data_IF_180089783655
#
_entry.id   IF_180089783655
#
_cell.length_a   1.000
_cell.length_b   1.000
_cell.length_c   1.000
_cell.angle_alpha   90.00
_cell.angle_beta   90.00
_cell.angle_gamma   90.00
#
_symmetry.space_group_name_H-M   'P 1'
#
loop_
_entity.id
_entity.type
_entity.pdbx_description
1 polymer ?
#
# COMPACT_ATOMS: atom_id res chain seq x y z
N UNK A 1 11.24 -35.43 -1.95
CA UNK A 1 11.59 -34.58 -2.43
C UNK A 1 11.54 -32.90 -2.45
N UNK A 2 11.83 -33.25 -0.61
CA UNK A 2 11.26 -31.94 0.59
C UNK A 2 13.23 -30.99 0.58
N UNK A 3 13.91 -32.05 0.30
CA UNK A 3 15.44 -31.18 1.09
C UNK A 3 15.67 -30.11 0.29
N UNK A 4 15.43 -30.03 -1.17
CA UNK A 4 15.81 -28.85 -2.24
C UNK A 4 15.53 -27.44 -1.17
N UNK A 5 14.19 -27.28 -0.88
CA UNK A 5 13.53 -26.31 -0.01
C UNK A 5 14.41 -25.52 1.27
N UNK A 6 15.00 -26.59 1.86
CA UNK A 6 15.42 -26.02 3.01
C UNK A 6 16.88 -25.55 2.65
N UNK A 7 17.60 -26.30 1.66
CA UNK A 7 19.03 -26.02 1.53
C UNK A 7 19.02 -24.39 0.65
N UNK A 8 17.84 -24.32 -0.08
CA UNK A 8 17.97 -22.52 -0.44
C UNK A 8 17.15 -21.57 0.21
N UNK A 9 16.29 -21.86 1.63
CA UNK A 9 15.71 -20.95 2.25
C UNK A 9 17.38 -20.46 3.40
N UNK A 10 18.15 -21.69 3.44
CA UNK A 10 19.47 -21.42 4.05
C UNK A 10 20.28 -20.91 3.60
N UNK A 11 20.35 -20.51 2.17
CA UNK A 11 20.92 -19.61 1.59
C UNK A 11 20.88 -18.01 1.20
N UNK A 12 19.78 -17.58 1.88
CA UNK A 12 19.46 -16.41 2.54
C UNK A 12 18.07 -15.89 3.11
N UNK A 13 18.90 -15.94 4.28
CA UNK A 13 18.07 -15.78 5.24
C UNK A 13 16.94 -14.29 5.45
N UNK A 14 17.13 -13.47 4.49
CA UNK A 14 16.83 -12.07 4.73
C UNK A 14 15.43 -12.47 3.67
N UNK A 15 15.30 -13.36 2.81
CA UNK A 15 14.29 -13.97 1.79
C UNK A 15 13.46 -14.40 3.05
N UNK A 16 13.35 -14.90 4.06
CA UNK A 16 12.15 -15.42 4.71
C UNK A 16 11.15 -13.92 5.31
N UNK A 17 10.13 -13.92 4.71
CA UNK A 17 8.93 -12.63 4.99
C UNK A 17 9.51 -12.76 6.56
N UNK A 18 10.02 -11.57 7.36
CA UNK A 18 9.99 -11.53 8.57
C UNK A 18 8.50 -10.97 9.00
N UNK A 19 7.73 -12.50 10.11
CA UNK A 19 6.40 -12.19 9.91
C UNK A 19 6.40 -11.66 11.50
N UNK A 20 7.82 -10.74 12.32
CA UNK A 20 7.93 -10.47 13.09
C UNK A 20 6.47 -8.87 13.61
N UNK A 21 6.06 -8.95 14.73
CA UNK A 21 4.96 -8.24 14.86
C UNK A 21 4.96 -6.96 14.47
N UNK A 22 6.21 -6.19 15.25
CA UNK A 22 6.97 -5.15 14.46
C UNK A 22 6.88 -4.69 12.59
N UNK A 23 7.48 -5.77 12.07
CA UNK A 23 6.82 -5.12 10.73
C UNK A 23 5.93 -5.01 10.24
N UNK A 24 4.52 -6.49 11.02
CA UNK A 24 3.30 -6.02 10.60
C UNK A 24 2.02 -4.77 11.23
N UNK A 25 2.96 -4.79 12.19
CA UNK A 25 2.27 -3.04 12.89
C UNK A 25 2.62 -2.07 11.62
N UNK A 26 4.04 -1.81 11.59
CA UNK A 26 4.27 -0.69 10.44
C UNK A 26 3.65 -0.73 9.18
N UNK A 27 3.03 -2.17 8.68
CA UNK A 27 2.64 -1.93 7.47
C UNK A 27 1.03 -1.90 7.70
N UNK A 28 0.56 -2.03 9.32
CA UNK A 28 -1.12 -1.43 9.40
C UNK A 28 -1.01 -0.23 9.24
N UNK A 29 0.30 0.91 9.97
CA UNK A 29 0.22 1.80 9.92
C UNK A 29 0.60 2.43 8.37
N UNK A 30 0.89 1.95 7.95
CA UNK A 30 1.47 3.08 6.45
C UNK A 30 0.05 2.51 5.28
N UNK A 31 -0.47 1.29 5.52
CA UNK A 31 -1.87 0.96 5.07
C UNK A 31 -2.98 2.03 5.72
N UNK A 32 -3.28 2.43 6.75
CA UNK A 32 -3.89 3.51 7.26
C UNK A 32 -3.71 4.66 6.61
N UNK A 33 -2.47 4.86 6.73
CA UNK A 33 -1.62 6.68 6.27
C UNK A 33 -2.47 6.48 4.84
N UNK A 34 -1.79 5.66 4.38
CA UNK A 34 -2.30 5.41 2.41
C UNK A 34 -3.83 6.22 2.11
N UNK A 35 -4.48 4.85 3.31
CA UNK A 35 -5.95 5.47 3.35
C UNK A 35 -6.42 6.54 3.12
N UNK A 36 -6.42 7.20 4.82
CA UNK A 36 -6.31 8.68 4.76
C UNK A 36 -5.81 9.48 3.81
N UNK A 37 -4.80 9.38 2.90
CA UNK A 37 -3.75 10.19 2.25
C UNK A 37 -5.08 10.30 0.73
N UNK A 38 -5.51 9.06 0.78
CA UNK A 38 -6.14 8.61 -0.17
C UNK A 38 -7.54 9.24 -0.22
N UNK A 39 -8.25 9.50 0.90
CA UNK A 39 -10.28 9.99 0.95
C UNK A 39 -10.08 11.55 1.15
N UNK A 40 -8.28 11.82 1.39
CA UNK A 40 -8.26 13.51 1.39
C UNK A 40 -8.03 13.84 0.05
N UNK A 41 -7.49 13.13 -0.66
CA UNK A 41 -6.70 13.91 -2.24
C UNK A 41 -8.26 13.96 -2.77
N UNK A 42 -9.26 12.87 -2.77
CA UNK A 42 -10.38 12.67 -3.40
C UNK A 42 -11.22 14.04 -2.86
N UNK A 43 -11.17 14.00 -1.31
CA UNK A 43 -11.85 15.63 -1.30
C UNK A 43 -11.45 16.55 -1.36
N UNK A 44 -10.45 16.92 -1.72
CA UNK A 44 -9.53 18.01 -2.51
C UNK A 44 -9.73 18.06 -4.09
N UNK A 45 -9.65 17.38 -4.58
CA UNK A 45 -10.27 17.22 -5.90
C UNK A 45 -11.79 17.58 -6.35
N UNK A 46 -12.41 17.34 -5.16
CA UNK A 46 -13.69 17.40 -5.34
C UNK A 46 -13.69 19.13 -4.85
N UNK A 47 -13.34 19.59 -4.37
CA UNK A 47 -13.24 21.13 -3.79
C UNK A 47 -12.89 22.18 -5.04
N UNK A 48 -11.57 21.64 -5.53
CA UNK A 48 -11.66 22.39 -7.05
C UNK A 48 -12.62 22.26 -7.96
N UNK A 49 -12.97 20.85 -8.23
CA UNK A 49 -14.33 20.74 -9.41
C UNK A 49 -15.40 21.38 -9.35
N UNK A 50 -15.63 21.45 -7.66
CA UNK A 50 -17.09 22.14 -7.84
C UNK A 50 -17.16 23.29 -6.91
N UNK A 51 -15.95 24.21 -6.19
CA UNK A 51 -15.82 25.21 -5.40
C UNK A 51 -14.79 25.71 -6.65
N UNK A 52 -13.77 25.85 -6.75
CA UNK A 52 -13.06 26.70 -7.29
C UNK A 52 -13.11 26.75 -8.71
N UNK A 53 -13.93 25.70 -9.40
CA UNK A 53 -14.04 25.76 -10.98
C UNK A 53 -12.38 25.36 -12.04
N UNK A 54 -11.68 25.14 -11.03
CA UNK A 54 -10.20 24.64 -11.16
C UNK A 54 -9.87 23.45 -12.15
N UNK A 55 -10.26 22.73 -13.13
CA UNK A 55 -9.55 21.64 -13.59
C UNK A 55 -8.58 20.99 -13.52
N UNK A 56 -7.49 21.93 -14.03
CA UNK A 56 -6.08 21.30 -13.93
C UNK A 56 -6.04 21.03 -12.13
N UNK A 57 -5.92 21.79 -11.21
CA UNK A 57 -5.53 21.26 -10.16
C UNK A 57 -6.51 20.34 -10.03
N UNK A 58 -8.00 20.00 -9.68
CA UNK A 58 -8.91 19.14 -9.50
C UNK A 58 -8.25 17.48 -10.17
N UNK A 59 -8.07 17.61 -11.94
CA UNK A 59 -7.06 16.39 -11.83
C UNK A 59 -5.87 16.33 -11.68
N UNK A 60 -4.57 16.43 -11.15
CA UNK A 60 -3.76 16.47 -10.35
C UNK A 60 -3.96 15.78 -8.92
N UNK A 61 -5.16 16.34 -8.74
CA UNK A 61 -5.28 15.35 -6.76
C UNK A 61 -5.93 14.27 -7.76
N UNK A 62 -6.85 14.26 -8.30
CA UNK A 62 -7.04 12.97 -9.09
C UNK A 62 -6.22 12.14 -9.10
N UNK A 63 -5.33 12.49 -10.16
CA UNK A 63 -3.66 11.70 -9.94
C UNK A 63 -2.92 10.94 -8.87
N UNK A 64 -2.92 12.19 -8.03
CA UNK A 64 -2.70 12.05 -6.33
C UNK A 64 -3.21 10.87 -5.82
N UNK A 65 -4.83 10.92 -5.90
CA UNK A 65 -5.59 9.78 -5.40
C UNK A 65 -5.32 8.51 -5.90
N UNK A 66 -5.05 8.49 -7.30
CA UNK A 66 -4.99 7.43 -8.06
C UNK A 66 -3.80 6.22 -7.52
N UNK A 67 -2.46 7.40 -7.43
CA UNK A 67 -1.02 6.97 -7.36
C UNK A 67 -1.35 6.25 -5.56
N UNK A 68 -2.16 6.98 -4.90
CA UNK A 68 -2.24 6.81 -2.71
C UNK A 68 -3.01 4.93 -3.33
N UNK A 69 -4.20 5.13 -3.68
CA UNK A 69 -4.81 4.05 -3.64
C UNK A 69 -4.18 2.86 -4.25
N UNK A 70 -3.68 2.80 -5.46
CA UNK A 70 -2.27 1.60 -5.95
C UNK A 70 -1.47 1.59 -4.93
N UNK A 71 -0.64 2.45 -4.20
CA UNK A 71 0.10 1.66 -3.63
C UNK A 71 -0.53 1.46 -2.07
N UNK A 72 -1.65 1.61 -1.48
CA UNK A 72 -2.43 1.30 -0.72
C UNK A 72 -2.66 -0.33 -0.69
N UNK A 73 -3.29 0.01 -1.86
CA UNK A 73 -4.05 -1.67 -2.46
C UNK A 73 -2.90 -2.49 -2.53
N UNK A 74 -1.64 -2.00 -3.31
CA UNK A 74 0.05 -3.22 -3.43
C UNK A 74 -0.11 -3.46 -2.10
N UNK A 75 0.19 -2.42 -0.93
CA UNK A 75 0.76 -2.97 0.34
C UNK A 75 -0.33 -3.85 0.99
N UNK A 76 -1.92 -3.64 1.11
CA UNK A 76 -3.00 -4.60 1.37
C UNK A 76 -2.89 -5.98 0.87
N UNK A 77 -3.00 -6.24 -0.63
CA UNK A 77 -2.34 -7.13 -1.34
C UNK A 77 -1.30 -7.97 -0.71
N UNK A 78 -0.59 -7.45 -0.27
CA UNK A 78 0.99 -8.46 -0.17
C UNK A 78 0.56 -8.93 1.56
N UNK A 79 -0.08 -7.97 2.45
CA UNK A 79 -0.66 -8.75 3.63
C UNK A 79 -1.73 -10.25 3.44
N UNK A 80 -2.44 -9.53 2.39
CA UNK A 80 -3.33 -11.24 2.44
C UNK A 80 -2.59 -12.26 1.89
N UNK A 81 -1.50 -11.66 1.09
CA UNK A 81 -1.02 -13.48 1.01
C UNK A 81 0.12 -13.56 1.92
N UNK A 82 0.56 -12.97 2.64
CA UNK A 82 1.43 -12.96 4.00
C UNK A 82 0.36 -14.28 4.98
N UNK A 83 -0.72 -13.58 5.00
CA UNK A 83 -1.99 -14.42 5.67
C UNK A 83 -2.56 -15.63 5.66
N UNK A 84 -2.54 -15.89 4.00
CA UNK A 84 -2.66 -16.89 3.64
C UNK A 84 -1.94 -18.58 3.36
N UNK A 85 -0.48 -18.25 3.95
CA UNK A 85 0.42 -19.33 3.79
C UNK A 85 0.67 -19.38 5.51
#
# INVERSE_FOLDING_TARGET
>A
MTEDSAARRARNPAADPDHTPEKQSELKLNVGIGTIGTILSIGVALIFFLVLDDVLFGIVFVVVAVVAAAITLYAAQRKRKARST
#
